data_IF_986350429370
#
_entry.id   IF_986350429370
#
_cell.length_a   1.000
_cell.length_b   1.000
_cell.length_c   1.000
_cell.angle_alpha   90.00
_cell.angle_beta   90.00
_cell.angle_gamma   90.00
#
_symmetry.space_group_name_H-M   'P 1'
#
loop_
_entity.id
_entity.type
_entity.pdbx_description
1 polymer ?
#
# COMPACT_ATOMS: atom_id res chain seq x y z
N UNK A 1 60.37 49.66 27.57
CA UNK A 1 59.35 49.13 28.32
C UNK A 1 57.74 49.49 27.69
N UNK A 2 57.49 48.36 26.70
CA UNK A 2 56.32 49.04 26.15
C UNK A 2 55.10 47.71 27.04
N UNK A 3 54.28 48.47 27.23
CA UNK A 3 52.93 47.87 27.68
C UNK A 3 52.16 47.04 27.19
N UNK A 4 52.02 45.60 27.33
CA UNK A 4 51.28 44.35 26.89
C UNK A 4 49.78 44.91 26.82
N UNK A 5 48.98 45.06 26.20
CA UNK A 5 47.54 45.20 26.20
C UNK A 5 46.69 44.21 25.96
N UNK A 6 46.48 43.76 27.03
CA UNK A 6 45.95 41.62 26.79
C UNK A 6 44.02 42.55 26.36
N UNK A 7 44.01 41.61 25.11
CA UNK A 7 42.58 41.86 24.29
C UNK A 7 41.93 40.32 24.76
N UNK A 8 40.89 40.80 25.58
CA UNK A 8 40.04 39.81 26.25
C UNK A 8 38.65 39.02 25.03
N UNK A 9 39.05 38.77 24.15
CA UNK A 9 37.57 38.15 23.36
C UNK A 9 36.80 37.47 24.11
N UNK A 10 35.81 38.19 24.26
CA UNK A 10 34.06 37.47 24.83
C UNK A 10 33.65 36.64 23.86
N UNK A 11 33.62 35.33 23.35
CA UNK A 11 33.18 34.21 22.77
C UNK A 11 31.61 34.21 23.23
N UNK A 12 31.04 34.65 22.28
CA UNK A 12 28.89 35.04 22.47
C UNK A 12 28.62 33.46 21.96
N UNK A 13 28.40 32.53 22.62
CA UNK A 13 27.83 31.11 22.52
C UNK A 13 26.39 31.71 22.03
N UNK A 14 26.02 31.65 20.87
CA UNK A 14 24.45 31.79 20.63
C UNK A 14 24.01 30.18 20.58
N UNK A 15 23.05 29.90 21.61
CA UNK A 15 22.50 28.71 21.53
C UNK A 15 21.19 29.11 20.49
N UNK A 16 21.64 28.49 19.14
CA UNK A 16 20.33 28.09 18.12
C UNK A 16 19.53 27.42 18.96
N UNK A 17 18.65 27.55 19.45
CA UNK A 17 17.29 26.64 19.93
C UNK A 17 16.79 26.14 18.43
N UNK A 18 16.82 25.05 18.12
CA UNK A 18 16.06 24.13 17.29
C UNK A 18 14.92 24.21 17.71
N UNK A 19 13.79 25.00 16.91
CA UNK A 19 12.03 24.98 17.13
C UNK A 19 11.49 24.36 16.57
N UNK A 20 11.70 22.94 17.06
CA UNK A 20 10.62 21.67 16.69
C UNK A 20 9.46 22.27 16.26
N UNK A 21 8.99 23.25 15.30
CA UNK A 21 7.92 23.50 14.98
C UNK A 21 7.24 21.81 14.48
N UNK A 22 6.82 20.85 15.19
CA UNK A 22 5.37 19.90 14.61
C UNK A 22 4.59 20.71 14.08
N UNK A 23 4.73 20.81 13.36
CA UNK A 23 3.18 21.48 11.46
C UNK A 23 2.88 20.22 11.62
N UNK A 24 1.43 19.92 13.01
CA UNK A 24 0.46 19.01 12.60
C UNK A 24 0.04 20.15 10.90
N UNK A 25 0.19 19.37 9.88
CA UNK A 25 -0.59 19.95 8.75
C UNK A 25 -2.06 19.65 8.73
N UNK A 26 -3.20 20.74 9.00
CA UNK A 26 -4.30 20.09 8.96
C UNK A 26 -4.75 19.80 7.77
N UNK A 27 -4.76 18.23 7.47
CA UNK A 27 -4.81 17.71 6.54
C UNK A 27 -6.34 17.95 6.39
N UNK A 28 -7.23 18.35 6.91
CA UNK A 28 -8.87 18.39 6.81
C UNK A 28 -8.73 19.61 5.47
N UNK A 29 -7.87 20.02 5.59
CA UNK A 29 -8.30 21.35 4.33
C UNK A 29 -7.49 21.05 3.09
N UNK A 30 -7.07 19.47 2.93
CA UNK A 30 -6.38 19.06 1.54
C UNK A 30 -7.74 18.35 0.80
N UNK A 31 -7.41 17.80 -0.54
CA UNK A 31 -8.26 16.97 -1.35
C UNK A 31 -8.95 18.34 -2.34
N UNK A 32 -10.32 17.81 -2.63
CA UNK A 32 -10.99 18.58 -3.33
C UNK A 32 -12.82 19.04 -2.71
N UNK A 33 -12.41 20.17 -2.41
CA UNK A 33 -13.35 20.47 -1.50
C UNK A 33 -14.50 20.48 -2.12
N UNK A 34 -15.44 21.04 -2.87
CA UNK A 34 -16.20 20.63 -3.55
C UNK A 34 -17.09 19.15 -3.38
N UNK A 35 -16.42 17.98 -3.29
CA UNK A 35 -17.14 16.81 -3.27
C UNK A 35 -16.86 16.10 -1.65
N UNK A 36 -16.52 16.82 -0.99
CA UNK A 36 -15.88 16.28 0.59
C UNK A 36 -17.04 16.21 1.14
N UNK A 37 -17.34 15.02 2.21
CA UNK A 37 -17.64 14.68 2.78
C UNK A 37 -17.63 14.00 3.76
N UNK A 38 -17.91 13.79 5.71
CA UNK A 38 -17.64 13.26 6.39
C UNK A 38 -17.73 12.28 6.51
N UNK A 39 -16.37 11.18 6.67
CA UNK A 39 -16.33 9.84 6.47
C UNK A 39 -17.63 9.14 7.43
N UNK A 40 -17.37 9.57 8.74
CA UNK A 40 -18.61 9.43 9.59
C UNK A 40 -19.85 8.98 9.09
N UNK A 41 -20.57 9.80 7.81
CA UNK A 41 -21.83 9.77 7.13
C UNK A 41 -21.87 8.14 6.66
N UNK A 42 -20.73 7.59 6.17
CA UNK A 42 -20.88 6.11 5.89
C UNK A 42 -21.44 5.14 6.89
N UNK A 43 -21.97 4.51 6.64
CA UNK A 43 -22.51 3.17 7.68
C UNK A 43 -21.85 1.91 7.07
N UNK A 44 -21.45 0.93 7.34
CA UNK A 44 -20.82 0.22 7.76
C UNK A 44 -21.55 -0.96 7.51
N UNK A 45 -21.44 -2.11 6.52
CA UNK A 45 -22.52 -2.97 6.80
C UNK A 45 -22.10 -3.84 7.95
N UNK A 46 -20.46 -3.75 8.12
CA UNK A 46 -20.21 -4.65 9.26
C UNK A 46 -18.71 -4.07 9.81
N UNK A 47 -18.48 -3.80 11.08
CA UNK A 47 -17.37 -3.44 11.81
C UNK A 47 -16.92 -4.57 12.49
N UNK A 48 -15.56 -5.26 12.10
CA UNK A 48 -15.07 -6.23 12.56
C UNK A 48 -13.90 -6.26 13.91
N UNK A 49 -13.83 -6.34 14.76
CA UNK A 49 -12.93 -5.99 15.51
C UNK A 49 -11.45 -7.00 15.78
N UNK A 50 -10.24 -6.63 14.79
CA UNK A 50 -9.27 -7.22 14.40
C UNK A 50 -8.28 -7.39 15.47
N UNK A 51 -8.37 -6.61 16.10
CA UNK A 51 -7.21 -6.16 17.65
C UNK A 51 -5.80 -5.55 17.18
N UNK A 52 -4.90 -4.94 18.23
CA UNK A 52 -4.26 -4.05 17.80
C UNK A 52 -4.61 -3.20 16.70
N UNK A 53 -3.29 -3.38 16.34
CA UNK A 53 -3.61 -2.60 14.86
C UNK A 53 -4.09 -3.24 13.31
N UNK A 54 -4.86 -3.09 12.44
CA UNK A 54 -5.87 -3.46 11.72
C UNK A 54 -4.69 -2.84 9.98
N UNK A 55 -3.62 -4.10 9.94
CA UNK A 55 -3.52 -3.22 8.26
C UNK A 55 -3.68 -3.71 7.03
N UNK A 56 -2.65 -4.41 6.82
CA UNK A 56 -2.95 -4.88 5.16
C UNK A 56 -3.77 -5.84 4.90
N UNK A 57 -5.18 -5.70 4.12
CA UNK A 57 -6.46 -6.19 3.99
C UNK A 57 -5.88 -6.96 2.05
N UNK A 58 -6.26 -7.85 2.34
CA UNK A 58 -6.08 -9.04 0.65
C UNK A 58 -7.78 -9.79 1.10
N UNK A 59 -7.89 -9.57 -0.28
CA UNK A 59 -9.08 -10.51 -0.52
C UNK A 59 -8.76 -11.59 -1.60
N UNK A 60 -9.36 -12.82 -1.19
CA UNK A 60 -9.58 -14.02 -2.24
C UNK A 60 -10.60 -14.38 -2.62
N UNK A 61 -10.88 -15.36 -3.55
CA UNK A 61 -12.34 -15.87 -3.70
C UNK A 61 -12.97 -16.46 -3.09
N UNK A 62 -12.90 -16.76 -1.83
CA UNK A 62 -13.53 -17.56 -0.60
C UNK A 62 -13.26 -16.76 0.92
N UNK A 63 -12.34 -15.52 1.19
CA UNK A 63 -12.07 -14.61 2.11
C UNK A 63 -11.51 -13.38 2.04
N UNK A 64 -11.96 -12.86 3.08
CA UNK A 64 -11.27 -11.41 3.40
C UNK A 64 -9.87 -11.97 4.17
N UNK A 65 -8.44 -11.88 4.07
CA UNK A 65 -7.34 -11.77 5.25
C UNK A 65 -7.00 -10.46 5.71
N UNK A 66 -6.75 -10.39 6.89
CA UNK A 66 -6.34 -9.12 7.55
C UNK A 66 -5.08 -9.35 8.40
N UNK A 67 -4.21 -8.31 7.92
CA UNK A 67 -3.04 -8.55 8.74
C UNK A 67 -2.82 -7.37 10.42
N UNK A 68 -2.41 -8.47 11.43
CA UNK A 68 -2.59 -7.62 12.81
C UNK A 68 -1.33 -7.59 13.52
N UNK A 69 -1.09 -6.06 14.22
CA UNK A 69 0.37 -5.82 15.16
C UNK A 69 0.44 -6.57 16.63
N UNK A 70 -0.76 -6.62 16.76
CA UNK A 70 -0.99 -7.39 18.55
C UNK A 70 -2.16 -8.35 18.89
N UNK A 71 -2.06 -9.72 18.73
CA UNK A 71 -0.40 -10.53 18.34
C UNK A 71 -0.56 -10.28 16.66
N UNK A 72 1.10 -10.51 16.31
CA UNK A 72 1.59 -10.50 15.57
C UNK A 72 0.47 -12.07 14.50
N UNK A 73 -0.42 -12.07 14.01
CA UNK A 73 -1.64 -12.05 13.27
C UNK A 73 -1.60 -12.36 11.59
N UNK A 74 -2.11 -13.03 11.30
CA UNK A 74 -3.20 -12.88 9.78
C UNK A 74 -4.52 -13.20 10.14
N UNK A 75 -5.58 -12.75 9.88
CA UNK A 75 -6.85 -13.34 10.33
C UNK A 75 -7.90 -13.70 9.08
N UNK A 76 -8.80 -14.50 9.16
CA UNK A 76 -9.35 -15.28 7.78
C UNK A 76 -10.89 -14.58 8.43
N UNK A 77 -11.44 -14.05 7.92
CA UNK A 77 -12.72 -13.86 7.74
C UNK A 77 -13.87 -14.16 6.90
N UNK A 78 -14.49 -14.55 7.04
CA UNK A 78 -15.72 -15.19 6.20
C UNK A 78 -16.78 -13.90 5.80
N UNK A 79 -16.50 -13.84 4.36
CA UNK A 79 -17.00 -12.54 3.79
C UNK A 79 -19.01 -12.93 3.44
N UNK A 80 -19.12 -13.69 4.34
CA UNK A 80 -20.93 -14.73 4.23
C UNK A 80 -21.41 -14.20 5.45
N UNK A 81 -20.63 -14.64 6.99
CA UNK A 81 -21.14 -14.27 7.86
C UNK A 81 -20.52 -12.64 8.75
N UNK A 82 -19.10 -12.39 7.96
CA UNK A 82 -18.14 -11.25 8.71
C UNK A 82 -17.97 -11.59 10.10
N UNK A 83 -17.59 -12.82 10.12
CA UNK A 83 -16.83 -13.26 11.71
C UNK A 83 -15.23 -13.93 11.42
N UNK A 84 -14.81 -13.56 12.36
CA UNK A 84 -13.27 -14.06 12.49
C UNK A 84 -13.25 -15.56 12.35
N UNK A 85 -12.73 -16.66 11.38
CA UNK A 85 -12.94 -17.97 11.63
C UNK A 85 -11.85 -18.35 11.61
N UNK A 86 -10.11 -17.91 11.45
CA UNK A 86 -9.00 -18.10 11.26
C UNK A 86 -8.05 -17.83 12.13
N UNK A 87 -6.94 -17.98 12.84
CA UNK A 87 -5.86 -16.23 13.28
C UNK A 87 -5.35 -17.15 13.45
N UNK A 88 -3.89 -16.99 12.33
CA UNK A 88 -3.16 -17.37 11.92
C UNK A 88 -1.37 -16.64 12.80
N UNK A 89 -0.93 -17.24 13.59
CA UNK A 89 0.21 -16.46 14.28
C UNK A 89 1.38 -16.16 13.16
N UNK A 90 2.01 -15.02 13.42
CA UNK A 90 2.93 -15.38 12.39
C UNK A 90 4.45 -14.57 12.94
N UNK A 91 5.53 -15.08 12.92
CA UNK A 91 6.83 -14.75 13.60
C UNK A 91 7.34 -12.92 13.76
N UNK A 92 6.26 -12.16 13.47
CA UNK A 92 6.12 -10.25 13.22
C UNK A 92 5.87 -10.05 12.98
N UNK A 93 5.67 -8.65 12.64
CA UNK A 93 4.77 -7.82 11.87
C UNK A 93 4.82 -7.99 10.35
N UNK A 94 3.84 -7.84 9.79
CA UNK A 94 3.29 -7.81 8.42
C UNK A 94 3.33 -6.58 8.38
N UNK A 95 4.43 -6.40 7.70
CA UNK A 95 4.56 -4.52 7.37
C UNK A 95 4.35 -4.32 5.87
N UNK A 96 4.15 -5.31 5.29
CA UNK A 96 3.85 -5.04 3.49
C UNK A 96 2.51 -5.90 3.15
N UNK A 97 2.23 -5.32 2.03
CA UNK A 97 0.70 -6.04 1.21
C UNK A 97 0.93 -7.79 1.48
N UNK A 98 -0.17 -7.85 1.64
CA UNK A 98 -0.06 -9.65 1.47
C UNK A 98 -0.69 -9.89 -0.17
N UNK A 99 0.03 -11.13 -0.47
CA UNK A 99 -0.48 -11.85 -1.96
C UNK A 99 -1.23 -12.81 -1.59
N UNK A 100 -1.84 -13.16 -2.65
CA UNK A 100 -2.85 -14.94 -2.55
C UNK A 100 -1.80 -15.18 -4.35
N UNK A 101 -1.47 -16.70 -4.08
CA UNK A 101 -1.53 -17.74 -5.11
C UNK A 101 -0.53 -18.58 -4.81
N UNK A 102 -1.15 -19.87 -5.71
CA UNK A 102 -0.81 -21.22 -5.43
C UNK A 102 -1.29 -21.76 -4.27
N UNK A 103 -2.56 -21.34 -3.92
CA UNK A 103 -3.47 -21.89 -2.44
C UNK A 103 -2.65 -21.25 -1.07
N UNK A 104 -1.70 -20.02 -1.30
CA UNK A 104 -1.46 -20.00 0.07
C UNK A 104 -1.50 -17.88 -0.13
N UNK A 105 -1.30 -17.83 1.09
CA UNK A 105 -0.88 -16.45 1.58
C UNK A 105 0.34 -15.82 1.65
N UNK A 106 1.11 -14.96 1.42
CA UNK A 106 2.11 -14.65 1.30
C UNK A 106 2.60 -12.84 2.07
N UNK A 107 3.13 -13.70 3.12
CA UNK A 107 3.19 -12.75 4.14
C UNK A 107 4.29 -11.57 4.34
N UNK A 108 4.92 -11.15 3.86
CA UNK A 108 6.12 -10.54 3.98
C UNK A 108 6.43 -9.94 5.46
N UNK A 109 6.98 -10.14 5.93
CA UNK A 109 7.77 -9.79 7.42
C UNK A 109 8.92 -8.92 7.91
N UNK A 110 8.54 -7.80 8.64
CA UNK A 110 9.80 -7.04 8.84
C UNK A 110 10.18 -6.94 10.58
N UNK A 111 11.01 -6.30 10.97
CA UNK A 111 11.68 -6.34 12.38
C UNK A 111 12.99 -7.15 12.38
N UNK A 112 13.64 -7.30 13.20
CA UNK A 112 14.50 -8.11 13.69
C UNK A 112 15.34 -9.55 13.26
N UNK A 113 14.19 -10.04 12.60
CA UNK A 113 14.58 -11.62 11.69
C UNK A 113 13.10 -11.11 10.45
N UNK A 114 13.69 -9.99 9.50
CA UNK A 114 12.59 -10.06 8.35
C UNK A 114 13.01 -11.38 7.68
N UNK A 115 11.83 -12.10 6.86
CA UNK A 115 11.38 -12.81 6.04
C UNK A 115 9.62 -12.52 5.31
N UNK A 116 9.82 -13.66 4.38
CA UNK A 116 8.75 -14.31 3.62
C UNK A 116 7.78 -15.12 4.35
N UNK A 117 6.76 -15.03 5.33
CA UNK A 117 5.86 -16.55 5.60
C UNK A 117 4.95 -17.06 4.65
N UNK A 118 5.22 -18.06 4.35
CA UNK A 118 3.58 -18.28 3.30
C UNK A 118 2.94 -19.73 4.54
N UNK A 119 1.44 -19.21 4.06
CA UNK A 119 0.07 -19.76 5.16
C UNK A 119 0.03 -20.57 4.25
N UNK A 120 -0.57 -21.71 4.23
CA UNK A 120 -1.71 -22.38 3.59
C UNK A 120 -3.41 -21.89 3.71
N UNK A 121 -3.66 -21.29 2.83
CA UNK A 121 -5.04 -20.97 3.05
C UNK A 121 -5.71 -22.08 2.97
N UNK A 122 -5.93 -22.79 2.74
CA UNK A 122 -7.25 -23.71 3.03
C UNK A 122 -7.04 -24.43 4.66
N UNK A 123 -5.38 -24.51 5.10
CA UNK A 123 -5.57 -25.23 6.14
C UNK A 123 -5.73 -24.11 7.36
N UNK A 124 -5.19 -23.23 6.91
CA UNK A 124 -5.39 -21.83 7.94
C UNK A 124 -4.11 -21.86 9.11
N UNK A 125 -2.80 -22.20 8.28
CA UNK A 125 -1.24 -22.69 9.07
C UNK A 125 0.08 -21.90 8.53
N UNK A 126 0.68 -21.79 9.03
CA UNK A 126 2.11 -21.24 8.26
C UNK A 126 2.72 -22.58 8.01
N UNK A 127 2.38 -22.94 6.48
CA UNK A 127 3.54 -24.03 5.75
C UNK A 127 4.99 -23.80 5.23
N UNK A 128 5.29 -22.50 5.45
CA UNK A 128 6.84 -22.57 4.85
C UNK A 128 7.58 -20.83 5.49
N UNK A 129 8.32 -20.84 5.84
CA UNK A 129 9.13 -19.31 6.00
C UNK A 129 10.59 -19.30 5.44
N UNK A 130 10.57 -18.30 4.54
CA UNK A 130 11.81 -18.07 3.83
C UNK A 130 12.54 -17.08 3.91
N UNK A 131 13.84 -16.96 4.34
CA UNK A 131 14.82 -16.07 4.65
C UNK A 131 14.69 -14.80 3.63
N UNK A 132 13.68 -14.50 3.26
CA UNK A 132 13.72 -13.41 2.17
C UNK A 132 13.10 -12.04 2.45
N UNK A 133 13.05 -11.03 2.83
CA UNK A 133 13.05 -9.44 3.23
C UNK A 133 12.40 -8.72 2.06
N UNK A 134 11.57 -8.27 2.69
CA UNK A 134 10.68 -7.19 1.69
C UNK A 134 12.13 -5.90 2.14
N UNK A 135 12.07 -5.06 1.22
CA UNK A 135 13.15 -3.76 0.84
C UNK A 135 12.98 -3.14 2.26
N UNK A 136 11.78 -2.73 2.33
CA UNK A 136 11.46 -1.47 3.28
C UNK A 136 9.77 -2.07 4.03
N UNK A 137 9.62 -1.62 4.70
CA UNK A 137 8.04 -1.88 4.99
C UNK A 137 7.43 -0.81 4.11
N UNK A 138 6.07 -0.96 4.12
CA UNK A 138 4.72 -0.23 3.64
C UNK A 138 5.28 -0.74 1.72
N UNK A 139 5.80 -2.00 1.84
CA UNK A 139 6.47 -2.22 0.28
C UNK A 139 5.27 -3.46 -0.01
N UNK A 140 5.44 -3.91 -1.16
CA UNK A 140 4.56 -4.92 -1.76
C UNK A 140 5.16 -6.19 -2.00
N UNK A 141 3.75 -7.08 -2.57
CA UNK A 141 4.41 -8.35 -3.02
C UNK A 141 3.26 -8.58 -3.66
N UNK A 142 3.30 -9.21 -4.97
CA UNK A 142 2.76 -9.97 -6.25
C UNK A 142 2.62 -11.18 -6.83
N UNK A 143 1.86 -12.37 -7.11
CA UNK A 143 1.72 -13.04 -7.56
C UNK A 143 1.02 -13.24 -8.75
N UNK A 144 2.06 -13.91 -9.78
CA UNK A 144 1.45 -14.03 -11.15
C UNK A 144 1.13 -15.53 -11.69
N UNK A 145 1.10 -15.97 -12.72
CA UNK A 145 0.59 -17.25 -13.19
C UNK A 145 1.68 -18.69 -12.62
N UNK A 146 3.11 -18.33 -11.80
CA UNK A 146 4.20 -19.10 -11.82
C UNK A 146 4.86 -18.91 -10.87
N UNK A 147 4.72 -17.46 -10.57
CA UNK A 147 6.08 -16.56 -9.51
C UNK A 147 5.23 -15.48 -8.27
N UNK A 148 6.23 -15.57 -7.45
CA UNK A 148 5.68 -14.90 -6.39
C UNK A 148 6.89 -13.20 -6.78
N UNK A 149 6.60 -12.22 -6.47
CA UNK A 149 7.34 -11.35 -6.87
C UNK A 149 7.57 -10.09 -5.62
N UNK A 150 8.52 -9.91 -5.20
CA UNK A 150 8.78 -8.89 -4.05
C UNK A 150 10.14 -8.10 -4.62
N UNK A 151 9.99 -6.48 -4.23
CA UNK A 151 11.46 -5.87 -4.10
C UNK A 151 11.72 -6.24 -2.46
N UNK A 152 13.01 -6.81 -2.92
CA UNK A 152 14.27 -6.61 -1.44
C UNK A 152 15.50 -5.91 -1.12
N UNK A 153 15.26 -5.47 -2.00
CA UNK A 153 16.36 -3.95 -1.42
C UNK A 153 16.09 -2.72 -2.11
N UNK A 154 16.82 -2.00 -1.56
CA UNK A 154 16.82 -0.66 -1.81
C UNK A 154 17.54 0.16 -2.93
N UNK A 155 17.99 -0.95 -3.63
CA UNK A 155 19.20 -0.74 -4.58
C UNK A 155 18.32 -0.97 -6.01
N UNK A 156 17.35 -2.01 -5.89
CA UNK A 156 16.00 -2.21 -6.66
C UNK A 156 16.64 -3.60 -7.58
N UNK A 157 16.88 -4.71 -6.29
CA UNK A 157 16.10 -5.98 -6.95
C UNK A 157 14.68 -6.66 -6.48
N UNK A 158 13.97 -6.84 -7.86
CA UNK A 158 12.84 -7.68 -7.71
C UNK A 158 13.06 -9.27 -7.91
N UNK A 159 12.73 -9.72 -7.09
CA UNK A 159 13.29 -11.10 -6.89
C UNK A 159 11.79 -12.08 -7.63
N UNK A 160 11.91 -13.04 -8.53
CA UNK A 160 10.90 -13.65 -8.92
C UNK A 160 11.22 -15.48 -7.97
N UNK A 161 10.33 -15.07 -7.54
CA UNK A 161 10.21 -16.39 -6.13
C UNK A 161 9.68 -17.67 -6.82
N UNK A 162 10.36 -18.99 -7.14
CA UNK A 162 9.19 -20.07 -7.46
C UNK A 162 8.70 -20.58 -6.26
N UNK A 163 7.13 -20.78 -6.34
CA UNK A 163 6.11 -21.29 -5.38
C UNK A 163 6.61 -22.99 -4.74
N UNK A 164 6.94 -23.52 -6.01
CA UNK A 164 7.10 -25.13 -5.58
C UNK A 164 8.40 -25.26 -4.57
N UNK A 165 9.38 -24.43 -4.77
CA UNK A 165 10.66 -24.62 -4.06
C UNK A 165 10.88 -23.60 -3.00
N UNK A 166 9.79 -22.66 -3.00
CA UNK A 166 10.45 -21.53 -2.24
C UNK A 166 11.61 -21.07 -2.24
N UNK A 167 12.44 -21.53 -3.20
CA UNK A 167 13.53 -20.27 -3.72
C UNK A 167 13.43 -19.38 -4.90
N UNK A 168 14.29 -18.31 -4.96
CA UNK A 168 15.09 -17.19 -5.24
C UNK A 168 14.69 -18.13 -6.98
N UNK A 169 13.97 -17.92 -7.82
CA UNK A 169 14.55 -18.38 -9.57
C UNK A 169 14.93 -17.65 -9.72
N UNK A 170 14.85 -15.83 -10.28
CA UNK A 170 15.57 -15.28 -10.67
C UNK A 170 15.49 -13.69 -10.08
N UNK A 171 16.89 -12.72 -10.00
CA UNK A 171 16.48 -11.51 -9.50
C UNK A 171 16.90 -10.62 -10.62
N UNK A 172 16.16 -9.40 -10.66
CA UNK A 172 15.93 -8.54 -11.78
C UNK A 172 16.38 -6.93 -11.25
N UNK A 173 16.97 -6.77 -12.06
CA UNK A 173 17.56 -5.38 -11.95
C UNK A 173 16.35 -4.43 -12.28
N UNK A 174 16.17 -3.80 -11.28
CA UNK A 174 14.73 -2.25 -11.49
C UNK A 174 15.45 -1.25 -10.93
N UNK A 175 14.57 -0.09 -11.38
CA UNK A 175 15.19 1.33 -10.60
C UNK A 175 15.26 1.10 -8.93
N UNK A 176 16.44 1.82 -8.41
CA UNK A 176 16.81 2.08 -7.23
C UNK A 176 15.51 2.37 -6.30
N UNK A 177 14.91 2.59 -5.13
CA UNK A 177 13.40 2.76 -4.53
C UNK A 177 12.79 2.73 -5.20
N UNK A 178 12.41 1.49 -5.89
CA UNK A 178 11.40 0.55 -6.50
C UNK A 178 11.26 -0.24 -5.14
N UNK A 179 8.86 -0.23 -4.82
CA UNK A 179 9.10 -0.14 -4.11
C UNK A 179 7.72 -1.68 -4.03
N UNK A 180 6.57 -0.91 -4.53
CA UNK A 180 5.54 -2.01 -4.41
C UNK A 180 5.10 -2.63 -6.28
N UNK A 181 5.04 -3.96 -5.79
CA UNK A 181 4.80 -4.70 -7.22
C UNK A 181 3.16 -5.02 -7.19
N UNK A 182 2.49 -5.17 -8.62
CA UNK A 182 1.38 -5.45 -9.05
C UNK A 182 1.16 -6.52 -10.11
N UNK A 183 0.87 -7.58 -10.24
CA UNK A 183 0.73 -8.12 -11.64
C UNK A 183 -0.47 -8.33 -12.42
N UNK A 184 -0.55 -7.59 -13.64
CA UNK A 184 -1.56 -7.59 -14.44
C UNK A 184 -1.19 -8.25 -16.26
N UNK A 185 -2.18 -9.17 -16.59
CA UNK A 185 -1.88 -8.88 -17.76
C UNK A 185 -0.56 -9.61 -18.94
N UNK A 186 -0.03 -10.05 -17.61
CA UNK A 186 1.62 -10.73 -18.22
C UNK A 186 2.70 -10.13 -17.69
N UNK A 187 2.21 -8.96 -17.12
CA UNK A 187 3.20 -7.65 -16.88
C UNK A 187 3.22 -7.47 -15.33
N UNK A 188 4.16 -7.57 -14.56
CA UNK A 188 4.69 -7.26 -13.28
C UNK A 188 4.92 -5.94 -13.31
N UNK A 189 4.15 -4.72 -12.58
CA UNK A 189 4.13 -3.41 -12.28
C UNK A 189 5.00 -2.85 -11.18
N UNK A 190 5.41 -2.06 -11.55
CA UNK A 190 6.32 -1.99 -9.80
C UNK A 190 6.70 -0.43 -9.89
N UNK A 191 6.18 0.27 -8.76
CA UNK A 191 6.27 1.59 -8.24
C UNK A 191 7.97 2.12 -8.02
N UNK A 192 8.61 3.04 -8.39
CA UNK A 192 9.43 3.57 -8.26
C UNK A 192 9.70 4.92 -7.27
N UNK A 193 9.38 4.56 -5.68
CA UNK A 193 8.94 6.13 -5.62
C UNK A 193 9.92 7.34 -5.50
N UNK A 194 11.44 7.12 -5.46
CA UNK A 194 12.74 7.73 -5.51
C UNK A 194 12.81 8.71 -6.98
N UNK A 195 12.53 7.89 -8.06
CA UNK A 195 12.38 8.06 -9.76
C UNK A 195 11.27 8.48 -10.23
N UNK A 196 10.26 8.66 -9.39
CA UNK A 196 9.07 9.13 -9.94
C UNK A 196 8.58 8.21 -11.49
N UNK A 197 8.53 6.72 -11.21
CA UNK A 197 8.27 6.02 -12.14
C UNK A 197 7.59 4.75 -12.00
N UNK A 198 6.71 4.20 -13.02
CA UNK A 198 6.17 2.87 -12.94
C UNK A 198 6.74 1.88 -13.97
N UNK A 199 7.91 1.39 -13.54
CA UNK A 199 8.27 -0.07 -14.16
C UNK A 199 7.43 -1.05 -14.58
N UNK A 200 7.99 -1.60 -15.76
CA UNK A 200 6.96 -2.15 -16.02
C UNK A 200 7.66 -3.91 -16.64
N UNK A 201 7.83 -4.95 -15.81
CA UNK A 201 8.53 -5.92 -16.03
C UNK A 201 7.84 -7.19 -16.85
N UNK A 202 8.32 -7.73 -17.69
CA UNK A 202 7.34 -9.21 -18.23
C UNK A 202 8.10 -10.08 -17.63
N UNK A 203 6.31 -10.96 -16.99
CA UNK A 203 6.42 -11.89 -16.07
C UNK A 203 7.17 -12.92 -16.61
N UNK A 204 7.18 -13.48 -17.80
CA UNK A 204 7.42 -14.47 -18.31
C UNK A 204 8.96 -15.00 -18.35
N UNK A 205 9.77 -13.73 -18.98
CA UNK A 205 11.13 -13.54 -19.26
C UNK A 205 11.97 -12.83 -17.94
N UNK A 206 11.17 -11.74 -17.30
CA UNK A 206 11.59 -11.18 -16.31
C UNK A 206 12.46 -9.82 -16.85
N UNK A 207 12.46 -9.82 -18.28
CA UNK A 207 12.96 -8.48 -19.06
C UNK A 207 12.20 -7.07 -18.36
N UNK A 208 13.00 -6.29 -18.27
CA UNK A 208 12.10 -4.85 -17.77
C UNK A 208 11.84 -4.50 -19.40
N UNK A 209 10.75 -4.20 -19.15
CA UNK A 209 10.14 -3.31 -20.51
C UNK A 209 10.29 -1.93 -20.76
N UNK A 210 9.97 -1.34 -19.70
CA UNK A 210 10.09 0.30 -19.44
C UNK A 210 9.58 0.64 -18.56
N UNK A 211 10.44 1.90 -18.31
CA UNK A 211 9.98 3.09 -17.06
C UNK A 211 9.24 3.99 -17.54
N UNK A 212 7.92 4.16 -16.68
CA UNK A 212 7.03 5.01 -16.88
C UNK A 212 6.99 6.24 -16.47
N UNK A 213 6.97 7.88 -16.77
CA UNK A 213 7.17 8.74 -15.29
C UNK A 213 6.00 9.12 -15.52
N UNK A 214 5.30 8.97 -13.77
CA UNK A 214 4.05 9.35 -13.20
C UNK A 214 4.28 10.42 -11.91
N UNK A 215 3.48 10.96 -11.38
CA UNK A 215 3.23 11.76 -10.17
C UNK A 215 3.95 11.50 -9.64
N UNK A 216 4.79 12.33 -8.61
CA UNK A 216 5.53 12.20 -7.76
C UNK A 216 5.71 10.94 -6.60
N UNK A 217 6.81 10.46 -6.23
CA UNK A 217 6.70 9.30 -5.13
C UNK A 217 5.34 8.41 -4.87
N UNK A 218 5.20 7.87 -6.68
CA UNK A 218 4.20 6.83 -6.28
C UNK A 218 4.33 5.63 -5.85
N UNK A 219 3.64 5.50 -4.36
CA UNK A 219 3.92 4.31 -3.06
C UNK A 219 3.03 3.30 -3.95
N UNK A 220 1.98 3.33 -3.76
CA UNK A 220 1.06 2.00 -3.85
C UNK A 220 -0.01 2.11 -5.58
N UNK A 221 -0.26 1.13 -5.77
CA UNK A 221 -1.00 1.08 -7.09
C UNK A 221 -2.25 -0.47 -6.90
N UNK A 222 -2.69 0.11 -7.84
CA UNK A 222 -3.81 -0.77 -8.12
C UNK A 222 -3.96 -1.10 -9.74
N UNK A 223 -4.47 -2.56 -10.85
CA UNK A 223 -4.78 -3.19 -11.33
C UNK A 223 -6.24 -2.77 -11.54
N UNK A 224 -6.74 -2.08 -12.78
CA UNK A 224 -7.85 -2.75 -12.66
C UNK A 224 -8.92 -1.78 -14.51
N UNK A 225 -9.92 -2.09 -15.43
CA UNK A 225 -10.24 -1.65 -16.30
C UNK A 225 -9.31 -1.01 -17.35
N UNK A 226 -8.06 -2.27 -17.66
CA UNK A 226 -7.52 -1.82 -18.53
C UNK A 226 -6.16 -1.17 -18.12
N UNK A 227 -5.95 -0.88 -17.07
CA UNK A 227 -5.24 0.03 -16.59
C UNK A 227 -4.09 -0.12 -15.24
N UNK A 228 -3.18 0.51 -14.40
CA UNK A 228 -2.74 0.61 -13.92
C UNK A 228 -2.77 2.09 -12.82
N UNK A 229 -2.96 2.26 -11.78
CA UNK A 229 -3.59 3.51 -11.35
C UNK A 229 -2.80 3.57 -9.86
N UNK A 230 -1.58 4.38 -10.02
CA UNK A 230 -0.54 4.93 -9.09
C UNK A 230 -1.03 5.85 -8.18
N UNK A 231 -0.83 5.54 -7.05
CA UNK A 231 -1.11 6.77 -5.93
C UNK A 231 0.04 7.24 -5.76
N UNK A 232 -0.01 8.64 -6.10
CA UNK A 232 1.02 9.55 -5.91
C UNK A 232 1.22 10.50 -4.73
N UNK A 233 2.59 9.96 -3.96
CA UNK A 233 2.00 10.59 -1.98
C UNK A 233 2.49 11.86 -2.08
N UNK A 234 3.52 11.93 -3.17
CA UNK A 234 4.60 13.27 -3.32
C UNK A 234 3.68 14.84 -3.63
N UNK A 235 2.86 14.56 -5.36
CA UNK A 235 2.21 15.54 -5.18
C UNK A 235 0.33 15.22 -5.21
N UNK A 236 0.08 14.49 -4.59
CA UNK A 236 -1.24 14.26 -4.39
C UNK A 236 -2.22 13.91 -5.35
N UNK A 237 -1.61 13.46 -6.34
CA UNK A 237 -2.25 12.70 -7.79
C UNK A 237 -2.36 11.32 -7.90
N UNK A 238 -2.96 10.49 -8.87
CA UNK A 238 -3.53 9.28 -9.13
C UNK A 238 -2.86 9.35 -10.79
N UNK A 239 -1.94 8.57 -10.86
CA UNK A 239 -1.76 8.35 -12.74
C UNK A 239 -2.54 7.26 -12.81
N UNK A 240 -3.27 6.95 -14.36
CA UNK A 240 -3.56 6.15 -14.98
C UNK A 240 -2.80 5.67 -16.09
N UNK A 241 -1.99 4.56 -16.10
CA UNK A 241 -1.06 4.16 -16.79
C UNK A 241 -1.76 3.11 -17.84
N UNK A 242 -2.06 3.47 -19.06
CA UNK A 242 -2.95 1.81 -19.64
C UNK A 242 -1.57 0.88 -20.04
N UNK A 243 -3.02 -0.24 -19.45
CA UNK A 243 -1.39 -1.38 -19.55
C UNK A 243 -1.09 -2.30 -20.81
N UNK A 244 -1.72 -2.14 -22.43
CA UNK A 244 -1.50 -2.36 -23.25
C UNK A 244 0.11 -1.72 -24.26
N UNK A 245 -0.25 -0.29 -23.96
CA UNK A 245 0.85 0.65 -24.47
C UNK A 245 1.83 1.54 -23.66
N UNK A 246 1.65 0.88 -22.62
CA UNK A 246 2.43 1.75 -21.43
C UNK A 246 2.28 3.16 -21.55
N UNK A 247 1.49 3.54 -21.81
CA UNK A 247 0.96 5.63 -21.75
C UNK A 247 0.39 5.59 -20.65
N UNK A 248 0.71 6.59 -19.68
CA UNK A 248 0.20 7.43 -18.60
C UNK A 248 -1.03 8.28 -19.80
N UNK A 249 -2.43 8.16 -19.18
CA UNK A 249 -3.61 8.57 -20.24
C UNK A 249 -4.59 9.60 -19.51
N UNK A 250 -3.95 9.38 -18.00
CA UNK A 250 -4.31 10.92 -17.04
C UNK A 250 -3.68 10.74 -16.04
N UNK A 251 -3.57 12.51 -15.21
CA UNK A 251 -2.84 12.30 -13.78
C UNK A 251 -4.54 13.02 -13.11
N UNK A 252 -4.57 12.56 -12.41
CA UNK A 252 -5.88 12.94 -11.77
C UNK A 252 -5.94 13.79 -10.07
N UNK A 253 -5.85 15.13 -10.30
CA UNK A 253 -5.52 15.60 -9.09
C UNK A 253 -6.87 15.52 -7.86
N UNK A 254 -6.25 14.52 -6.71
CA UNK A 254 -6.69 14.00 -5.68
C UNK A 254 -6.56 14.95 -4.89
N UNK A 255 -5.91 15.85 -4.61
CA UNK A 255 -5.32 16.93 -3.40
C UNK A 255 -4.66 16.43 -2.62
N UNK A 256 -4.03 15.47 -2.24
CA UNK A 256 -3.74 14.55 -0.81
C UNK A 256 -2.58 14.07 -1.30
N UNK A 257 -1.06 15.09 -0.95
CA UNK A 257 -0.21 15.07 -0.62
C UNK A 257 -0.38 14.03 0.82
N UNK A 258 1.08 12.97 0.65
CA UNK A 258 1.04 12.52 2.41
C UNK A 258 1.18 10.95 2.30
N UNK A 259 1.45 10.83 3.51
CA UNK A 259 1.61 9.18 3.97
C UNK A 259 0.44 8.63 4.60
N UNK A 260 0.70 7.21 4.40
CA UNK A 260 -0.12 6.23 4.74
C UNK A 260 -1.01 5.72 3.70
N UNK A 261 -2.55 4.91 3.98
CA UNK A 261 -3.02 4.49 3.09
C UNK A 261 -3.05 3.71 2.16
N UNK A 262 -3.62 3.74 0.73
CA UNK A 262 -3.54 2.98 -0.22
C UNK A 262 -4.26 2.70 -1.39
N UNK A 263 -4.26 1.75 -2.22
CA UNK A 263 -5.52 2.19 -3.39
C UNK A 263 -5.66 0.84 -3.99
N UNK A 264 -7.25 0.76 -4.34
CA UNK A 264 -7.53 -0.36 -4.85
C UNK A 264 -8.82 0.22 -5.90
N UNK A 265 -9.40 -1.01 -6.41
CA UNK A 265 -9.86 -1.04 -8.41
C UNK A 265 -11.13 -2.03 -7.73
N UNK A 266 -12.49 -1.04 -7.88
CA UNK A 266 -13.75 -2.25 -8.28
C UNK A 266 -14.83 -1.37 -8.21
N UNK A 267 -16.10 -1.95 -8.63
CA UNK A 267 -17.40 -1.46 -9.20
C UNK A 267 -17.08 -0.31 -10.13
N UNK A 268 -16.09 0.00 -11.03
CA UNK A 268 -15.56 0.98 -11.76
C UNK A 268 -15.10 2.52 -11.72
N UNK A 269 -14.65 2.19 -10.29
CA UNK A 269 -13.88 3.04 -9.63
C UNK A 269 -12.49 2.52 -9.27
N UNK A 270 -11.81 4.05 -9.11
CA UNK A 270 -10.41 3.39 -8.08
C UNK A 270 -10.39 4.07 -6.58
N UNK A 271 -9.97 3.46 -5.52
CA UNK A 271 -10.17 3.88 -4.08
C UNK A 271 -9.09 3.68 -3.65
N UNK A 272 -8.16 5.17 -3.52
CA UNK A 272 -7.27 5.29 -3.13
C UNK A 272 -7.51 6.08 -1.46
N UNK A 273 -6.64 5.68 -0.94
CA UNK A 273 -6.93 6.06 1.30
C UNK A 273 -5.61 6.93 1.53
N UNK A 274 -5.68 8.17 2.14
CA UNK A 274 -4.67 8.71 2.76
C UNK A 274 -5.04 9.34 4.14
N UNK A 275 -4.15 9.13 4.81
CA UNK A 275 -5.11 9.89 6.14
C UNK A 275 -5.18 11.19 6.20
N UNK A 276 -6.25 11.18 6.96
CA UNK A 276 -7.58 12.36 6.96
C UNK A 276 -8.13 12.56 5.90
N UNK A 277 -8.03 11.43 4.86
CA UNK A 277 -9.25 11.63 3.94
C UNK A 277 -9.40 9.39 3.35
N UNK A 278 -9.82 8.93 4.26
CA UNK A 278 -9.80 7.65 4.71
C UNK A 278 -10.30 7.43 2.94
N UNK A 279 -11.22 7.52 2.23
CA UNK A 279 -11.83 7.17 1.18
C UNK A 279 -12.04 8.52 0.21
N UNK A 280 -11.36 8.07 -1.31
CA UNK A 280 -11.56 8.83 -2.42
C UNK A 280 -12.24 7.95 -3.25
N UNK A 281 -13.74 7.99 -3.95
CA UNK A 281 -14.04 7.70 -5.23
C UNK A 281 -13.36 8.34 -6.58
N UNK A 282 -12.76 7.78 -7.21
CA UNK A 282 -12.43 8.38 -8.92
C UNK A 282 -13.47 7.48 -9.75
N UNK A 283 -14.07 7.44 -10.40
CA UNK A 283 -14.91 7.35 -11.75
C UNK A 283 -14.13 7.11 -13.02
N UNK A 284 -13.74 5.56 -13.23
CA UNK A 284 -12.43 5.10 -13.64
C UNK A 284 -12.81 5.44 -15.52
N UNK A 285 -13.66 5.40 -16.04
CA UNK A 285 -14.42 6.12 -17.27
C UNK A 285 -14.15 7.75 -17.72
N UNK A 286 -14.84 8.40 -16.42
CA UNK A 286 -14.26 9.89 -16.78
C UNK A 286 -12.69 10.33 -16.22
N UNK A 287 -12.30 9.98 -15.49
CA UNK A 287 -11.20 10.00 -14.51
C UNK A 287 -11.43 10.95 -13.68
N UNK A 288 -12.67 11.91 -13.12
CA UNK A 288 -13.00 12.38 -11.96
C UNK A 288 -13.21 12.09 -10.93
N UNK A 289 -12.57 12.93 -10.12
CA UNK A 289 -13.09 12.91 -8.38
C UNK A 289 -14.47 13.17 -7.97
N UNK A 290 -15.30 11.57 -7.57
CA UNK A 290 -16.51 12.07 -7.63
C UNK A 290 -17.18 12.31 -6.24
N UNK A 291 -16.55 11.80 -5.04
CA UNK A 291 -16.50 11.84 -3.69
C UNK A 291 -15.02 12.06 -2.94
N UNK A 292 -15.06 12.95 -2.10
CA UNK A 292 -13.65 12.14 -0.68
C UNK A 292 -14.47 12.14 0.66
N UNK A 293 -14.75 10.91 1.06
CA UNK A 293 -14.98 11.20 2.66
C UNK A 293 -13.87 11.69 3.52
N UNK A 294 -14.22 12.52 4.21
CA UNK A 294 -12.88 13.22 5.21
C UNK A 294 -13.16 12.77 6.63
N UNK A 295 -12.20 12.81 7.58
CA UNK A 295 -11.69 12.22 8.72
C UNK A 295 -10.91 11.16 9.29
N UNK A 296 -11.26 10.63 9.97
CA UNK A 296 -10.47 9.94 11.16
C UNK A 296 -10.31 8.19 10.38
N UNK A 297 -9.90 7.68 10.49
CA UNK A 297 -9.98 5.95 9.42
C UNK A 297 -9.35 6.00 9.00
N UNK A 298 -9.50 4.78 7.97
CA UNK A 298 -9.55 3.86 6.47
C UNK A 298 -7.64 4.32 6.53
N UNK A 299 -7.28 2.83 6.03
CA UNK A 299 -6.00 2.72 5.40
C UNK A 299 -5.54 2.17 4.45
N UNK A 300 -5.18 0.43 4.51
CA UNK A 300 -5.32 -0.53 3.47
C UNK A 300 -6.79 -0.93 3.21
N UNK A 301 -6.75 -1.07 1.63
CA UNK A 301 -8.80 -1.34 1.17
C UNK A 301 -8.34 -2.23 0.21
N UNK A 302 -9.50 -2.84 0.33
CA UNK A 302 -9.59 -4.08 -1.03
C UNK A 302 -11.12 -4.21 -1.59
N UNK A 303 -11.40 -4.33 -2.77
CA UNK A 303 -12.72 -4.43 -3.08
C UNK A 303 -13.11 -5.91 -3.46
N UNK A 304 -14.38 -6.54 -3.10
CA UNK A 304 -14.50 -7.94 -3.25
C UNK A 304 -15.72 -8.28 -2.25
N UNK A 305 -16.60 -9.09 -2.52
CA UNK A 305 -17.78 -9.09 -2.37
C UNK A 305 -18.76 -8.59 -2.11
N UNK A 306 -19.05 -7.60 -3.53
CA UNK A 306 -19.86 -6.45 -3.47
C UNK A 306 -19.74 -5.49 -1.82
N UNK A 307 -18.37 -5.21 -2.11
CA UNK A 307 -17.90 -4.52 -0.83
C UNK A 307 -16.39 -4.01 -0.95
N UNK A 308 -16.11 -2.67 -0.51
CA UNK A 308 -15.08 -2.36 -0.10
C UNK A 308 -14.84 -2.75 1.84
N UNK A 309 -14.02 -3.39 1.67
CA UNK A 309 -12.97 -3.97 2.91
C UNK A 309 -11.73 -3.27 3.08
N UNK A 310 -12.07 -1.96 4.75
CA UNK A 310 -11.02 -0.88 4.62
C UNK A 310 -10.87 -1.30 6.12
N UNK A 311 -9.25 -1.33 6.13
CA UNK A 311 -8.74 -1.05 7.43
C UNK A 311 -8.86 0.70 8.37
N UNK A 312 -8.88 0.61 9.50
CA UNK A 312 -8.96 1.26 10.91
C UNK A 312 -7.52 1.24 11.13
N UNK A 313 -6.22 1.28 10.76
CA UNK A 313 -5.03 1.12 11.45
C UNK A 313 -5.03 1.13 13.36
N UNK A 314 -5.15 2.23 13.60
CA UNK A 314 -5.69 3.22 14.60
C UNK A 314 -6.55 2.21 15.61
N UNK A 315 -7.56 2.25 15.29
CA UNK A 315 -8.48 1.61 16.29
C UNK A 315 -8.28 -0.12 16.18
N UNK A 316 -7.71 -0.42 15.25
CA UNK A 316 -7.44 -1.79 14.92
C UNK A 316 -9.06 -2.74 14.38
N UNK A 317 -9.72 -2.09 13.52
CA UNK A 317 -10.66 -2.54 12.92
C UNK A 317 -11.22 -2.64 11.67
N UNK A 318 -11.71 -3.33 11.02
CA UNK A 318 -12.62 -3.51 10.03
C UNK A 318 -13.43 -3.46 9.23
N UNK A 319 -13.93 -2.42 8.45
CA UNK A 319 -14.87 -2.06 7.71
C UNK A 319 -15.44 -2.59 6.62
N UNK A 320 -16.83 -3.13 6.72
CA UNK A 320 -17.30 -3.71 4.94
C UNK A 320 -18.04 -2.75 4.60
N UNK A 321 -17.82 -2.06 3.71
CA UNK A 321 -19.16 -0.79 3.09
C UNK A 321 -19.29 -1.26 1.64
N UNK A 322 -20.80 -1.82 1.67
CA UNK A 322 -21.40 -2.42 0.35
C UNK A 322 -21.03 -1.49 -0.76
N UNK A 323 -20.34 -1.48 -1.93
CA UNK A 323 -19.79 -0.99 -3.35
C UNK A 323 -21.96 -0.37 -3.61
N UNK A 324 -22.77 -0.58 -3.71
CA UNK A 324 -24.61 -0.29 -3.67
C UNK A 324 -24.67 1.11 -2.73
N UNK A 325 -24.40 0.86 -2.10
CA UNK A 325 -24.54 2.17 -1.16
C UNK A 325 -23.79 2.84 -1.37
N UNK A 326 -22.49 2.78 -1.40
CA UNK A 326 -21.49 4.04 -1.85
C UNK A 326 -21.44 4.59 -3.39
N UNK A 327 -21.94 3.82 -4.24
CA UNK A 327 -22.23 4.14 -5.72
C UNK A 327 -22.78 5.13 -5.93
N UNK A 328 -24.26 4.77 -4.83
CA UNK A 328 -25.43 5.74 -5.46
C UNK A 328 -25.08 7.17 -4.31
N UNK A 329 -23.68 7.39 -3.96
CA UNK A 329 -23.76 9.26 -3.41
C UNK A 329 -22.75 9.35 -4.08
#
# INVERSE_FOLDING_TARGET
MPRLLLLLLIAVCETVQAQNSSAGSDVSKQGVKEVQVPFASIRPSATIKIGGTADWVLVTDDAIWVASTKPYAVLRIDPATNKIVATVKVSGEACSGLAFGFGSIWVPICGEKPELVRIDGAKNTVSSTLPIAPAAPEGGIATSEDSVWMVTDKNGTLNRIDPSTNGVRQRISIPPGSYNPVFSNGIVWITGVESSVLTAVDADSGKVLESVAVGLKPRFLAAGGGSIWTLNQGDGTVSRVNERNRKVTATIRVGIPGAGGDIGYGGESVWPTVFGVPLTRIDASTNKVIRQWVGEGGDSLRCGFGSIWITDYKKGLLSRIALQQILKQ
#
